data_IF_666626003526
#
_entry.id   IF_666626003526
#
_cell.length_a   1.000
_cell.length_b   1.000
_cell.length_c   1.000
_cell.angle_alpha   90.00
_cell.angle_beta   90.00
_cell.angle_gamma   90.00
#
_symmetry.space_group_name_H-M   'P 1'
#
loop_
_entity.id
_entity.type
_entity.pdbx_description
1 polymer ?
#
# COMPACT_ATOMS: atom_id res chain seq x y z
N UNK A 1 -27.51 6.27 30.35
CA UNK A 1 -26.41 5.96 29.72
C UNK A 1 -25.23 6.06 29.77
N UNK A 2 -24.51 4.48 29.36
CA UNK A 2 -23.87 4.37 30.15
C UNK A 2 -22.32 4.73 29.24
N UNK A 3 -21.55 5.69 30.00
CA UNK A 3 -20.32 6.48 29.35
C UNK A 3 -18.85 5.53 29.52
N UNK A 4 -18.27 5.36 28.29
CA UNK A 4 -17.26 4.26 28.13
C UNK A 4 -16.07 5.08 28.51
N UNK A 5 -15.14 4.80 29.34
CA UNK A 5 -14.24 5.51 30.09
C UNK A 5 -13.05 4.68 29.14
N UNK A 6 -13.50 3.87 28.72
CA UNK A 6 -12.46 2.82 28.30
C UNK A 6 -12.59 2.13 26.66
N UNK A 7 -13.78 2.85 25.88
CA UNK A 7 -13.78 2.71 24.28
C UNK A 7 -12.73 3.28 23.21
N UNK A 8 -11.97 2.22 22.48
CA UNK A 8 -10.61 2.65 21.66
C UNK A 8 -10.65 2.03 20.30
N UNK A 9 -10.54 3.17 19.34
CA UNK A 9 -10.12 2.00 18.28
C UNK A 9 -9.24 1.64 17.88
N UNK A 10 -8.21 2.04 18.03
CA UNK A 10 -6.68 1.65 18.11
C UNK A 10 -6.15 1.21 19.87
N UNK A 11 -4.77 0.39 19.60
CA UNK A 11 -4.40 0.30 21.12
C UNK A 11 -3.31 1.68 21.06
N UNK A 12 -3.22 2.83 21.67
CA UNK A 12 -2.52 3.62 21.55
C UNK A 12 -1.10 3.39 22.21
N UNK A 13 -0.39 1.68 22.16
CA UNK A 13 0.84 1.28 22.61
C UNK A 13 1.33 0.57 21.46
N UNK A 14 0.37 1.00 20.23
CA UNK A 14 0.71 0.08 19.38
C UNK A 14 1.70 0.27 18.29
N UNK A 15 1.82 0.10 16.93
CA UNK A 15 3.13 0.59 15.71
C UNK A 15 2.34 1.59 15.69
N UNK A 16 2.79 2.68 15.87
CA UNK A 16 3.33 4.14 15.14
C UNK A 16 3.83 4.05 13.76
N UNK A 17 3.37 5.12 13.02
CA UNK A 17 4.48 5.75 12.02
C UNK A 17 5.89 5.78 12.27
N UNK A 18 6.46 6.01 13.36
CA UNK A 18 7.51 5.94 13.69
C UNK A 18 8.64 4.87 13.73
N UNK A 19 7.60 4.07 14.50
CA UNK A 19 8.24 2.19 14.86
C UNK A 19 8.19 1.87 12.99
N UNK A 20 6.88 1.68 12.54
CA UNK A 20 7.22 0.89 11.36
C UNK A 20 8.30 1.73 10.29
N UNK A 21 8.61 2.81 10.14
CA UNK A 21 10.34 3.45 9.45
C UNK A 21 10.91 2.55 9.95
N UNK A 22 11.08 2.88 11.36
CA UNK A 22 12.53 2.01 11.71
C UNK A 22 12.64 0.92 11.63
N UNK A 23 11.69 0.17 11.64
CA UNK A 23 11.41 -1.34 11.20
C UNK A 23 12.02 -1.73 9.75
N UNK A 24 11.11 -0.55 9.30
CA UNK A 24 11.65 -0.76 7.81
C UNK A 24 13.13 -0.36 7.25
N UNK A 25 13.50 0.50 7.72
CA UNK A 25 14.85 0.92 8.01
C UNK A 25 15.95 -0.18 8.38
N UNK A 26 15.47 -0.99 9.69
CA UNK A 26 16.39 -2.18 10.14
C UNK A 26 16.22 -2.95 9.39
N UNK A 27 15.27 -3.37 8.70
CA UNK A 27 15.16 -4.64 8.02
C UNK A 27 16.07 -4.00 6.35
N UNK A 28 16.09 -3.25 5.91
CA UNK A 28 16.37 -2.66 4.53
C UNK A 28 18.11 -2.97 5.03
N UNK A 29 18.29 -2.57 6.40
CA UNK A 29 19.92 -2.20 6.50
C UNK A 29 20.09 -3.94 7.34
N UNK A 30 19.62 -4.21 7.46
CA UNK A 30 20.08 -5.95 7.92
C UNK A 30 20.04 -6.46 6.33
N UNK A 31 19.36 -6.39 5.49
CA UNK A 31 19.48 -6.73 3.76
C UNK A 31 20.91 -6.23 3.26
N UNK A 32 20.96 -4.63 3.49
CA UNK A 32 22.22 -4.27 2.91
C UNK A 32 23.90 -4.57 3.36
N UNK A 33 23.50 -5.14 4.81
CA UNK A 33 24.76 -5.80 5.50
C UNK A 33 24.93 -6.95 4.97
N UNK A 34 23.96 -8.37 4.97
CA UNK A 34 23.87 -9.75 4.74
C UNK A 34 24.01 -10.12 3.73
N UNK A 35 23.42 -9.54 2.28
CA UNK A 35 22.83 -10.19 1.61
C UNK A 35 24.15 -9.83 0.25
N UNK A 36 24.20 -10.79 -0.38
CA UNK A 36 25.34 -10.39 -1.39
C UNK A 36 25.10 -9.42 -2.65
N UNK A 37 25.01 -8.16 -2.56
CA UNK A 37 24.41 -7.52 -3.51
C UNK A 37 25.28 -6.13 -3.63
N UNK A 38 25.66 -5.72 -4.66
CA UNK A 38 26.35 -4.45 -4.68
C UNK A 38 25.18 -3.37 -4.95
N UNK A 39 24.86 -2.24 -4.21
CA UNK A 39 24.28 -1.43 -4.60
C UNK A 39 24.91 -0.20 -5.45
N UNK A 40 24.33 0.05 -6.29
CA UNK A 40 24.75 1.61 -7.01
C UNK A 40 24.85 2.94 -6.17
N UNK A 41 26.37 3.24 -6.71
CA UNK A 41 26.94 4.59 -5.58
C UNK A 41 26.48 5.92 -6.79
N UNK A 42 26.12 6.76 -6.28
CA UNK A 42 25.68 7.75 -7.36
C UNK A 42 27.17 8.95 -7.20
N UNK A 43 27.58 9.21 -8.03
CA UNK A 43 28.87 10.11 -8.30
C UNK A 43 28.75 11.01 -7.55
N UNK A 44 28.02 11.79 -6.83
CA UNK A 44 27.71 12.94 -6.19
C UNK A 44 27.13 12.76 -4.59
N UNK A 45 27.00 13.14 -3.46
CA UNK A 45 26.23 12.91 -2.32
C UNK A 45 25.19 13.44 -2.19
N UNK A 46 24.96 14.89 -2.75
CA UNK A 46 23.51 15.43 -3.08
C UNK A 46 22.64 14.35 -3.03
N UNK A 47 22.18 13.03 -3.97
CA UNK A 47 20.91 12.28 -3.98
C UNK A 47 21.20 11.53 -2.24
N UNK A 48 22.00 11.39 -1.85
CA UNK A 48 22.02 10.57 -0.78
C UNK A 48 21.59 11.95 0.94
N UNK A 49 21.97 13.20 0.57
CA UNK A 49 21.62 14.14 1.45
C UNK A 49 19.99 14.65 1.12
N UNK A 50 19.69 14.51 0.32
CA UNK A 50 18.17 14.84 -0.05
C UNK A 50 17.39 13.64 0.17
N UNK A 51 17.69 12.41 -0.09
CA UNK A 51 17.20 11.33 0.80
C UNK A 51 16.85 11.45 2.62
N UNK A 52 18.25 11.53 2.87
CA UNK A 52 18.17 12.09 4.45
C UNK A 52 17.22 12.93 4.60
N UNK A 53 17.13 13.93 4.10
CA UNK A 53 16.05 15.06 4.12
C UNK A 53 15.02 14.80 4.05
N UNK A 54 14.31 14.25 3.08
CA UNK A 54 13.12 13.33 2.86
C UNK A 54 12.47 12.91 4.53
N UNK A 55 13.87 11.69 4.56
CA UNK A 55 13.28 11.25 5.71
C UNK A 55 13.09 11.56 6.79
N UNK A 56 14.08 12.81 7.02
CA UNK A 56 13.86 14.11 8.34
C UNK A 56 12.96 14.70 8.10
N UNK A 57 12.47 15.10 6.76
CA UNK A 57 11.23 16.38 6.63
C UNK A 57 10.32 15.04 7.41
N UNK A 58 9.97 13.77 6.62
CA UNK A 58 8.47 12.90 7.12
C UNK A 58 8.58 12.66 8.57
N UNK A 59 9.71 12.20 9.47
CA UNK A 59 9.87 12.14 10.82
C UNK A 59 9.09 13.24 11.73
N UNK A 60 10.05 14.81 10.90
CA UNK A 60 9.45 16.25 11.48
C UNK A 60 7.99 16.19 11.35
N UNK A 61 6.99 15.88 10.61
CA UNK A 61 5.92 16.23 10.22
C UNK A 61 5.18 15.08 11.01
N UNK A 62 5.68 13.86 11.33
CA UNK A 62 4.90 12.85 12.39
C UNK A 62 5.46 13.40 13.26
N UNK A 63 6.71 14.08 14.13
CA UNK A 63 6.76 14.06 15.53
C UNK A 63 5.84 15.48 16.17
N UNK A 64 5.54 16.60 15.06
CA UNK A 64 4.98 17.63 15.24
C UNK A 64 3.64 17.77 15.85
N UNK A 65 3.23 16.83 14.94
CA UNK A 65 1.56 16.18 15.20
C UNK A 65 1.05 15.41 16.53
N UNK A 66 1.84 14.55 16.37
CA UNK A 66 1.98 14.01 17.61
C UNK A 66 0.96 13.69 18.48
N UNK A 67 -0.06 13.26 18.81
CA UNK A 67 -0.64 13.22 20.41
C UNK A 67 -0.25 13.08 21.16
N UNK A 68 0.17 14.31 22.05
CA UNK A 68 1.18 13.68 23.31
C UNK A 68 0.50 13.74 24.98
N UNK A 69 -0.80 14.01 24.71
CA UNK A 69 -1.28 13.07 25.27
C UNK A 69 -2.97 12.21 25.20
N UNK A 70 -3.01 11.19 25.56
CA UNK A 70 -4.47 10.70 25.74
C UNK A 70 -5.45 11.41 25.77
N UNK A 71 -6.23 11.88 24.98
CA UNK A 71 -7.68 12.57 25.35
C UNK A 71 -8.67 11.29 25.63
N UNK A 72 -9.13 11.97 27.06
CA UNK A 72 -10.31 11.48 27.56
C UNK A 72 -11.69 11.61 26.56
N UNK A 73 -11.93 11.17 25.73
CA UNK A 73 -13.16 11.44 25.03
C UNK A 73 -14.73 10.39 25.72
N UNK A 74 -15.14 11.13 26.53
CA UNK A 74 -16.67 10.48 27.18
C UNK A 74 -17.54 10.39 25.54
N UNK A 75 -17.70 8.95 25.44
CA UNK A 75 -18.59 8.72 23.73
C UNK A 75 -19.52 7.67 24.31
N UNK A 76 -21.16 8.50 23.87
CA UNK A 76 -21.94 7.52 24.12
C UNK A 76 -21.81 6.24 23.25
N UNK A 77 -21.81 4.73 23.93
CA UNK A 77 -21.60 3.93 23.47
C UNK A 77 -22.68 3.40 22.23
N UNK A 78 -24.26 3.95 22.72
CA UNK A 78 -24.91 3.28 21.33
C UNK A 78 -24.42 4.07 20.40
N UNK A 79 -24.26 5.40 20.00
CA UNK A 79 -24.02 6.31 19.11
C UNK A 79 -22.58 5.67 18.12
N UNK A 80 -21.91 5.35 19.24
CA UNK A 80 -20.66 4.15 18.66
C UNK A 80 -21.20 3.14 17.32
N UNK A 81 -22.08 2.11 18.39
CA UNK A 81 -22.44 1.24 17.57
C UNK A 81 -23.43 1.52 16.37
N UNK A 82 -24.07 2.67 16.62
CA UNK A 82 -25.01 2.89 15.47
C UNK A 82 -23.77 3.48 14.48
N UNK A 83 -22.58 3.98 14.30
CA UNK A 83 -21.92 4.67 13.59
C UNK A 83 -20.67 3.45 13.04
N UNK A 84 -20.58 2.44 13.99
CA UNK A 84 -20.00 1.05 13.25
C UNK A 84 -21.08 0.34 12.79
N UNK A 85 -22.00 0.55 13.07
CA UNK A 85 -22.85 -0.08 11.92
C UNK A 85 -23.34 0.57 10.41
N UNK A 86 -23.57 1.43 10.70
CA UNK A 86 -23.31 2.14 9.32
C UNK A 86 -22.21 1.96 8.25
N UNK A 87 -21.03 2.18 9.51
CA UNK A 87 -20.22 2.18 8.34
C UNK A 87 -19.34 1.15 7.74
N UNK A 88 -19.65 -0.12 8.51
CA UNK A 88 -19.86 -1.48 8.01
C UNK A 88 -20.63 -1.80 6.78
N UNK A 89 -21.65 -1.31 6.90
CA UNK A 89 -23.07 -1.98 6.04
C UNK A 89 -22.39 -0.92 4.63
N UNK A 90 -22.38 0.14 4.56
CA UNK A 90 -22.57 1.37 3.74
C UNK A 90 -20.92 0.51 2.73
N UNK A 91 -20.26 0.01 3.30
CA UNK A 91 -18.69 -0.01 2.69
C UNK A 91 -18.86 -1.42 2.17
N UNK A 92 -19.83 -2.03 3.16
CA UNK A 92 -19.76 -3.67 2.82
C UNK A 92 -20.59 -3.76 1.71
N UNK A 93 -21.63 -2.98 1.68
CA UNK A 93 -22.24 -2.50 0.00
C UNK A 93 -21.26 -2.17 -1.34
N UNK A 94 -20.69 -1.47 -0.74
CA UNK A 94 -19.56 -0.14 -1.67
C UNK A 94 -18.44 -1.50 -2.28
N UNK A 95 -17.83 -2.16 -1.78
CA UNK A 95 -16.93 -3.49 -2.04
C UNK A 95 -17.59 -5.08 -2.78
N UNK A 96 -18.97 -4.92 -1.97
CA UNK A 96 -19.36 -6.16 -3.00
C UNK A 96 -19.74 -5.98 -4.24
N UNK A 97 -20.09 -4.47 -4.59
CA UNK A 97 -20.35 -3.54 -6.28
C UNK A 97 -19.01 -3.89 -6.63
N UNK A 98 -18.18 -2.86 -5.75
CA UNK A 98 -16.79 -2.51 -6.37
C UNK A 98 -15.88 -4.44 -6.96
N UNK A 99 -16.31 -5.32 -5.87
CA UNK A 99 -15.74 -6.45 -6.39
C UNK A 99 -16.55 -7.10 -7.87
N UNK A 100 -18.13 -7.04 -7.36
CA UNK A 100 -19.02 -7.18 -8.86
C UNK A 100 -18.70 -6.77 -10.00
N UNK A 101 -18.20 -5.36 -10.05
CA UNK A 101 -18.23 -4.48 -11.16
C UNK A 101 -16.52 -5.29 -12.13
N UNK A 102 -15.85 -5.08 -10.91
CA UNK A 102 -14.54 -6.00 -11.33
C UNK A 102 -14.50 -7.26 -12.23
N UNK A 103 -15.40 -8.23 -11.40
CA UNK A 103 -15.67 -9.59 -12.03
C UNK A 103 -16.24 -9.23 -13.63
N UNK A 104 -17.38 -8.45 -13.77
CA UNK A 104 -17.79 -8.40 -14.70
C UNK A 104 -17.12 -7.73 -16.01
N UNK A 105 -16.11 -6.64 -15.66
CA UNK A 105 -15.45 -6.70 -16.51
C UNK A 105 -14.23 -7.40 -16.83
N UNK A 106 -13.60 -7.95 -15.91
CA UNK A 106 -12.90 -9.30 -16.40
C UNK A 106 -14.16 -10.27 -16.81
N UNK A 107 -15.09 -10.92 -16.95
CA UNK A 107 -15.41 -12.04 -17.47
C UNK A 107 -16.31 -11.60 -19.01
N UNK A 108 -17.02 -10.55 -18.84
CA UNK A 108 -17.87 -10.20 -20.04
C UNK A 108 -17.08 -9.34 -20.84
N UNK A 109 -16.46 -8.00 -20.85
CA UNK A 109 -15.24 -6.92 -21.31
C UNK A 109 -15.08 -7.76 -22.25
N UNK A 110 -13.78 -8.56 -21.09
CA UNK A 110 -12.68 -9.11 -21.38
C UNK A 110 -12.24 -9.92 -21.85
N UNK A 111 -13.02 -10.84 -21.42
CA UNK A 111 -13.30 -12.61 -21.97
C UNK A 111 -11.85 -13.40 -21.26
N UNK A 112 -11.68 -12.88 -19.79
CA UNK A 112 -10.82 -13.75 -18.95
C UNK A 112 -11.57 -14.76 -18.98
N UNK A 113 -10.84 -16.14 -18.76
CA UNK A 113 -11.61 -17.71 -18.17
C UNK A 113 -10.46 -18.33 -17.70
N UNK A 114 -10.90 -19.41 -16.80
CA UNK A 114 -10.13 -19.68 -15.85
C UNK A 114 -8.88 -20.93 -16.92
N UNK A 115 -9.55 -21.73 -18.09
CA UNK A 115 -9.21 -22.61 -18.93
C UNK A 115 -7.88 -21.76 -19.94
N UNK A 116 -7.63 -20.31 -19.99
CA UNK A 116 -7.30 -19.85 -20.81
C UNK A 116 -5.32 -19.65 -19.70
N UNK A 117 -4.16 -19.81 -20.67
CA UNK A 117 -3.09 -19.83 -19.98
C UNK A 117 -2.66 -18.43 -19.45
N UNK A 118 -2.50 -18.31 -18.12
CA UNK A 118 -1.85 -17.09 -17.29
C UNK A 118 -1.45 -15.73 -18.18
N UNK A 119 -0.92 -16.14 -19.30
CA UNK A 119 -0.42 -15.14 -19.67
C UNK A 119 -1.29 -14.53 -21.02
N UNK A 120 -2.06 -15.40 -21.51
CA UNK A 120 -2.79 -15.08 -22.72
C UNK A 120 -4.20 -14.05 -21.95
N UNK A 121 -3.96 -14.80 -20.28
CA UNK A 121 -5.03 -13.75 -19.75
C UNK A 121 -4.93 -12.30 -19.41
N UNK A 122 -2.91 -12.42 -19.03
CA UNK A 122 -2.51 -11.05 -18.82
C UNK A 122 -2.75 -9.97 -19.93
N UNK A 123 -2.40 -10.54 -20.79
CA UNK A 123 -2.22 -9.81 -22.49
C UNK A 123 -3.52 -9.31 -22.74
N UNK A 124 -4.48 -9.76 -22.66
CA UNK A 124 -6.22 -9.48 -22.79
C UNK A 124 -6.32 -7.94 -21.87
N UNK A 125 -5.54 -8.29 -20.67
CA UNK A 125 -6.03 -7.14 -19.74
C UNK A 125 -5.09 -5.69 -20.27
N UNK A 126 -4.09 -5.62 -20.53
CA UNK A 126 -2.80 -5.14 -21.08
C UNK A 126 -3.41 -4.34 -22.28
N UNK A 127 -3.51 -5.19 -23.10
CA UNK A 127 -4.28 -4.33 -24.40
C UNK A 127 -5.64 -3.96 -24.34
N UNK A 128 -6.59 -4.57 -23.70
CA UNK A 128 -7.70 -3.79 -23.10
C UNK A 128 -7.98 -2.32 -23.30
N UNK A 129 -6.73 -2.08 -22.11
CA UNK A 129 -7.04 -0.72 -21.60
C UNK A 129 -7.60 -0.49 -20.31
N UNK A 130 -8.27 0.73 -19.90
CA UNK A 130 -9.23 0.60 -18.97
C UNK A 130 -10.29 1.70 -19.46
N UNK A 131 -11.29 1.05 -18.53
CA UNK A 131 -12.78 1.58 -19.04
C UNK A 131 -13.59 1.99 -18.10
N UNK A 132 -14.71 2.04 -18.17
CA UNK A 132 -15.64 2.50 -17.12
C UNK A 132 -15.69 2.14 -15.87
N UNK A 133 -16.08 0.64 -16.02
CA UNK A 133 -16.82 -0.20 -15.09
C UNK A 133 -15.07 -0.96 -14.24
N UNK A 134 -14.00 -1.08 -14.89
CA UNK A 134 -12.76 -1.25 -14.43
C UNK A 134 -12.46 0.29 -13.58
N UNK A 135 -12.59 1.41 -14.27
CA UNK A 135 -12.33 2.35 -12.65
C UNK A 135 -13.32 2.50 -11.74
N UNK A 136 -14.35 2.34 -12.57
CA UNK A 136 -15.62 2.34 -11.00
C UNK A 136 -14.76 1.34 -10.19
N UNK A 137 -14.94 0.08 -10.42
CA UNK A 137 -14.34 -0.69 -9.66
C UNK A 137 -13.19 -0.67 -9.04
N UNK A 138 -12.00 0.17 -9.32
CA UNK A 138 -10.92 0.47 -8.50
C UNK A 138 -11.06 1.50 -7.78
N UNK A 139 -11.77 2.91 -7.42
CA UNK A 139 -12.83 3.32 -6.19
C UNK A 139 -13.11 2.63 -5.57
N UNK A 140 -14.00 1.54 -5.96
CA UNK A 140 -14.58 0.88 -4.93
C UNK A 140 -13.90 -0.32 -3.79
N UNK A 141 -13.20 -0.93 -4.56
CA UNK A 141 -11.91 -2.16 -4.37
C UNK A 141 -11.60 -2.06 -2.44
N UNK A 142 -11.09 -0.31 -2.48
CA UNK A 142 -10.47 0.01 -1.36
C UNK A 142 -11.36 -0.43 -0.03
N UNK A 143 -12.81 -0.25 0.04
CA UNK A 143 -13.45 -0.58 0.71
C UNK A 143 -13.66 -2.35 1.39
N UNK A 144 -12.90 -3.38 0.65
CA UNK A 144 -12.81 -4.46 0.83
C UNK A 144 -12.50 -5.14 2.24
N UNK A 145 -11.60 -4.49 2.65
CA UNK A 145 -11.21 -4.13 3.82
C UNK A 145 -11.71 -3.49 5.35
N UNK A 146 -12.49 -2.27 4.76
CA UNK A 146 -13.34 -1.39 5.61
C UNK A 146 -14.35 -1.86 7.10
N UNK A 147 -15.05 -3.10 6.35
CA UNK A 147 -16.09 -4.10 7.22
C UNK A 147 -14.89 -4.99 7.96
N UNK A 148 -14.14 -5.42 7.56
CA UNK A 148 -13.34 -5.91 8.66
C UNK A 148 -12.76 -4.97 9.88
N UNK A 149 -12.26 -3.79 9.32
CA UNK A 149 -11.99 -2.70 10.23
C UNK A 149 -12.88 -2.68 11.22
N UNK A 150 -13.90 -2.01 10.62
CA UNK A 150 -15.47 -2.19 11.77
C UNK A 150 -15.65 -2.91 12.56
N UNK A 151 -15.73 -4.42 12.17
CA UNK A 151 -15.72 -5.36 12.84
C UNK A 151 -15.12 -5.82 13.44
N UNK A 152 -13.45 -5.85 13.58
CA UNK A 152 -12.72 -5.96 14.54
C UNK A 152 -12.66 -4.50 15.53
N UNK A 153 -12.89 -3.16 15.36
CA UNK A 153 -13.14 -2.48 16.44
C UNK A 153 -14.05 -2.73 17.34
N UNK A 154 -15.55 -3.04 16.91
CA UNK A 154 -16.59 -3.48 17.47
C UNK A 154 -16.10 -5.03 18.45
N UNK A 155 -15.48 -5.81 18.13
CA UNK A 155 -15.14 -6.86 18.42
C UNK A 155 -14.12 -6.65 19.97
N UNK A 156 -13.29 -6.07 19.35
CA UNK A 156 -12.28 -5.32 20.89
C UNK A 156 -13.13 -4.89 21.71
N UNK A 157 -14.03 -3.65 21.78
CA UNK A 157 -14.40 -3.35 22.82
C UNK A 157 -15.96 -4.09 22.96
N UNK A 158 -15.65 -5.35 22.85
CA UNK A 158 -17.71 -6.30 23.36
C UNK A 158 -18.70 -5.76 22.37
N UNK A 159 -18.36 -5.44 21.40
CA UNK A 159 -19.64 -4.82 20.54
C UNK A 159 -19.32 -5.92 19.30
N UNK A 160 -20.77 -6.09 19.14
CA UNK A 160 -21.10 -6.73 17.73
C UNK A 160 -21.50 -5.89 16.69
N UNK A 161 -20.66 -6.29 15.82
CA UNK A 161 -21.31 -5.42 14.37
C UNK A 161 -20.71 -6.55 13.19
N UNK A 162 -21.72 -6.62 12.64
CA UNK A 162 -21.64 -7.92 11.30
C UNK A 162 -21.21 -8.97 11.47
N UNK A 163 -20.81 -9.96 10.41
CA UNK A 163 -20.07 -11.04 10.73
C UNK A 163 -18.83 -11.38 10.36
N UNK A 164 -17.93 -11.85 10.95
CA UNK A 164 -16.28 -12.16 11.15
C UNK A 164 -16.33 -12.81 9.62
N UNK A 165 -17.07 -13.81 9.64
CA UNK A 165 -16.60 -14.35 8.23
C UNK A 165 -16.52 -13.94 6.65
N UNK A 166 -18.16 -12.85 6.72
CA UNK A 166 -18.44 -12.25 5.11
C UNK A 166 -17.12 -11.39 5.52
N UNK A 167 -16.82 -10.24 6.83
CA UNK A 167 -15.87 -9.48 6.33
C UNK A 167 -14.36 -9.92 6.24
N UNK A 168 -14.35 -10.80 6.55
CA UNK A 168 -13.00 -11.90 6.47
C UNK A 168 -12.86 -12.10 4.99
N UNK A 169 -13.68 -12.68 4.67
CA UNK A 169 -13.99 -13.60 3.16
C UNK A 169 -14.28 -12.37 2.03
N UNK A 170 -14.39 -11.34 2.70
CA UNK A 170 -14.56 -10.00 1.42
C UNK A 170 -13.41 -9.51 1.35
N UNK A 171 -12.87 -9.23 2.48
CA UNK A 171 -11.16 -8.67 2.24
C UNK A 171 -9.97 -9.53 1.69
N UNK A 172 -10.40 -10.99 1.93
CA UNK A 172 -9.33 -11.77 1.09
C UNK A 172 -9.39 -12.34 -0.29
N UNK A 173 -10.97 -11.36 -1.25
CA UNK A 173 -11.31 -12.07 -2.40
C UNK A 173 -10.92 -10.92 -3.10
N UNK A 174 -10.20 -9.96 -2.49
CA UNK A 174 -9.83 -9.10 -3.94
C UNK A 174 -7.86 -9.32 -3.51
N UNK A 175 -7.48 -9.99 -2.33
CA UNK A 175 -5.77 -10.67 -2.72
C UNK A 175 -5.97 -11.68 -3.38
N UNK A 176 -7.08 -12.38 -3.54
CA UNK A 176 -7.24 -13.82 -4.28
C UNK A 176 -7.28 -13.47 -5.65
N UNK A 177 -8.17 -12.40 -6.24
CA UNK A 177 -8.56 -12.20 -7.63
C UNK A 177 -7.42 -11.42 -7.89
N UNK A 178 -6.09 -10.92 -7.24
CA UNK A 178 -5.11 -10.17 -8.12
C UNK A 178 -4.14 -11.19 -7.97
N UNK A 179 -4.00 -12.74 -7.83
CA UNK A 179 -3.10 -13.60 -7.34
C UNK A 179 -3.36 -14.13 -9.18
N UNK A 180 -4.62 -13.99 -9.87
CA UNK A 180 -5.19 -14.70 -10.61
C UNK A 180 -4.29 -13.73 -11.84
N UNK A 181 -4.32 -12.81 -11.82
CA UNK A 181 -4.05 -11.32 -12.80
C UNK A 181 -2.76 -11.17 -12.13
N UNK A 182 -1.40 -12.14 -11.94
CA UNK A 182 -0.46 -11.77 -11.53
C UNK A 182 -0.17 -10.68 -10.88
N UNK A 183 -0.68 -9.58 -10.37
CA UNK A 183 -0.70 -8.18 -9.59
C UNK A 183 0.01 -8.62 -8.50
N UNK A 184 1.24 -8.67 -7.89
CA UNK A 184 2.16 -9.04 -6.41
C UNK A 184 1.53 -7.98 -5.52
N UNK A 185 1.92 -6.76 -6.22
CA UNK A 185 1.98 -5.45 -5.49
C UNK A 185 0.91 -5.55 -4.86
N UNK A 186 -0.39 -5.08 -4.90
CA UNK A 186 -1.33 -5.02 -4.57
C UNK A 186 -1.95 -6.07 -3.60
N UNK A 187 -1.77 -7.46 -4.05
CA UNK A 187 -1.94 -8.71 -2.67
C UNK A 187 -1.16 -8.05 -1.80
N UNK A 188 0.05 -7.70 -1.71
CA UNK A 188 0.47 -7.36 -0.58
C UNK A 188 0.42 -6.03 0.05
N UNK A 189 0.02 -5.37 -0.30
CA UNK A 189 -0.95 -3.99 -0.02
C UNK A 189 -2.25 -4.38 1.25
N UNK A 190 -2.83 -5.10 0.20
CA UNK A 190 -4.26 -5.66 0.61
C UNK A 190 -4.29 -6.60 1.85
N UNK A 191 -3.17 -7.35 2.27
CA UNK A 191 -2.84 -8.51 2.59
C UNK A 191 -2.20 -7.75 3.93
N UNK A 192 -1.29 -6.73 3.57
CA UNK A 192 -0.42 -6.15 4.97
C UNK A 192 -1.40 -5.53 5.86
N UNK A 193 -1.84 -4.60 4.47
CA UNK A 193 -2.77 -3.89 5.99
C UNK A 193 -4.12 -4.69 6.51
N UNK A 194 -4.54 -6.14 6.39
CA UNK A 194 -4.61 -6.99 7.14
C UNK A 194 -4.35 -7.01 8.49
N UNK A 195 -2.73 -7.59 7.87
CA UNK A 195 -1.70 -7.59 9.22
C UNK A 195 -1.69 -6.40 10.18
N UNK A 196 -1.67 -5.21 9.85
CA UNK A 196 -1.79 -3.83 10.43
C UNK A 196 -3.41 -3.43 10.92
N UNK A 197 -4.35 -3.88 10.44
CA UNK A 197 -5.71 -4.00 11.26
C UNK A 197 -5.31 -4.82 12.36
N UNK A 198 -5.28 -6.16 12.49
CA UNK A 198 -4.63 -6.71 13.79
C UNK A 198 -3.76 -6.49 14.79
N UNK A 199 -2.58 -5.78 14.08
CA UNK A 199 -1.51 -5.30 15.01
C UNK A 199 -2.08 -4.06 15.83
N UNK A 200 -2.74 -3.12 15.11
CA UNK A 200 -2.93 -1.78 15.50
C UNK A 200 -4.08 -2.34 16.55
N UNK A 201 -5.44 -2.77 16.08
CA UNK A 201 -6.58 -2.76 16.81
C UNK A 201 -6.55 -3.65 17.84
N UNK A 202 -5.58 -4.64 18.20
CA UNK A 202 -6.20 -5.48 19.21
C UNK A 202 -4.69 -5.11 20.15
N UNK A 203 -4.67 -5.39 21.03
CA UNK A 203 -3.58 -5.18 22.66
C UNK A 203 -2.75 -5.94 22.23
N UNK A 204 -3.06 -7.56 22.21
CA UNK A 204 -2.58 -8.86 22.00
C UNK A 204 -2.91 -9.66 21.01
N UNK A 205 -1.80 -9.62 19.93
CA UNK A 205 -1.67 -10.76 19.46
C UNK A 205 -1.36 -11.67 19.45
N UNK A 206 -2.12 -13.26 19.48
CA UNK A 206 -1.07 -14.43 19.44
C UNK A 206 0.31 -14.60 18.68
N UNK A 207 1.31 -15.33 19.20
CA UNK A 207 2.01 -16.24 18.87
C UNK A 207 1.71 -16.87 17.50
N UNK A 208 0.64 -17.45 17.62
CA UNK A 208 0.43 -18.35 16.87
C UNK A 208 -0.31 -17.65 15.28
N UNK A 209 -0.88 -16.89 15.38
CA UNK A 209 -1.31 -15.58 14.31
C UNK A 209 -0.35 -15.07 13.88
N UNK A 210 0.38 -14.44 14.81
CA UNK A 210 1.77 -13.50 13.91
C UNK A 210 2.78 -14.97 13.09
N UNK A 211 3.04 -16.15 13.64
CA UNK A 211 3.52 -17.16 12.76
C UNK A 211 2.88 -17.53 11.83
N UNK A 212 1.47 -17.56 11.74
CA UNK A 212 0.91 -17.98 10.70
C UNK A 212 1.20 -16.89 9.47
N UNK A 213 0.78 -15.69 10.09
CA UNK A 213 1.05 -14.27 8.86
C UNK A 213 2.56 -14.28 8.41
N UNK A 214 3.29 -14.58 9.25
CA UNK A 214 4.83 -14.95 8.88
C UNK A 214 5.10 -16.04 7.83
N UNK A 215 4.25 -17.63 8.01
CA UNK A 215 4.83 -18.30 7.16
C UNK A 215 4.01 -17.89 5.98
N UNK A 216 2.49 -17.12 6.20
CA UNK A 216 1.65 -16.84 4.63
C UNK A 216 2.84 -15.99 3.88
N UNK A 217 3.37 -14.87 4.27
CA UNK A 217 4.59 -14.39 3.63
C UNK A 217 5.23 -14.51 3.24
N UNK A 218 5.87 -15.70 3.91
CA UNK A 218 7.25 -16.31 3.14
C UNK A 218 6.67 -17.37 2.31
N UNK A 219 5.55 -17.81 2.38
CA UNK A 219 4.84 -19.05 1.28
C UNK A 219 4.53 -18.56 0.00
N UNK A 220 3.82 -16.97 0.62
CA UNK A 220 3.54 -16.50 -0.88
C UNK A 220 5.07 -15.51 -1.73
N UNK A 221 5.93 -15.44 -1.21
CA UNK A 221 7.51 -14.99 -1.68
C UNK A 221 7.88 -16.08 -2.57
N UNK A 222 7.69 -17.60 -1.43
CA UNK A 222 8.32 -18.85 -2.60
C UNK A 222 7.73 -18.91 -3.49
N UNK A 223 6.58 -18.86 -3.41
CA UNK A 223 5.30 -19.47 -4.59
C UNK A 223 5.49 -18.66 -5.05
N UNK A 224 5.20 -17.11 -5.52
CA UNK A 224 5.59 -16.08 -6.50
C UNK A 224 6.95 -16.11 -6.99
N UNK A 225 7.74 -16.80 -6.54
CA UNK A 225 9.28 -16.71 -7.06
C UNK A 225 9.23 -18.03 -7.74
N UNK A 226 8.72 -19.59 -7.26
CA UNK A 226 8.66 -20.68 -8.14
C UNK A 226 8.39 -20.03 -9.45
N UNK A 227 6.93 -19.43 -9.23
CA UNK A 227 5.74 -18.98 -10.63
C UNK A 227 7.14 -18.07 -11.51
N UNK A 228 7.73 -17.39 -10.94
CA UNK A 228 8.71 -16.54 -11.45
C UNK A 228 9.87 -17.20 -12.34
N UNK A 229 10.17 -18.08 -11.66
CA UNK A 229 11.51 -19.23 -11.77
C UNK A 229 10.65 -19.97 -13.23
N UNK A 230 9.48 -20.42 -12.90
CA UNK A 230 8.57 -21.02 -14.30
C UNK A 230 8.67 -20.30 -15.72
N UNK A 231 8.09 -19.12 -15.29
CA UNK A 231 7.62 -18.35 -16.73
C UNK A 231 8.96 -17.38 -17.00
N UNK A 232 10.07 -17.58 -16.19
CA UNK A 232 11.32 -17.08 -16.90
C UNK A 232 12.28 -18.73 -17.84
N UNK A 233 11.61 -19.26 -17.46
CA UNK A 233 12.01 -20.46 -18.71
C UNK A 233 11.11 -20.99 -19.81
N UNK A 234 9.86 -20.64 -19.67
CA UNK A 234 8.64 -20.35 -20.64
C UNK A 234 9.23 -19.41 -21.50
N UNK A 235 10.00 -18.40 -21.33
CA UNK A 235 9.91 -17.09 -22.38
C UNK A 235 11.69 -17.48 -23.27
N UNK A 236 11.99 -18.89 -22.27
CA UNK A 236 13.89 -18.87 -23.32
C UNK A 236 14.87 -17.87 -22.46
N UNK A 237 14.66 -17.80 -21.00
CA UNK A 237 14.86 -17.10 -20.37
C UNK A 237 15.81 -17.84 -19.24
N UNK A 238 17.39 -17.24 -19.29
CA UNK A 238 18.26 -17.67 -18.18
C UNK A 238 18.08 -17.01 -16.77
N UNK A 239 17.78 -17.90 -15.68
CA UNK A 239 17.18 -17.65 -14.01
C UNK A 239 19.06 -16.35 -13.93
N UNK A 240 20.21 -16.73 -14.65
CA UNK A 240 21.11 -16.17 -14.36
C UNK A 240 21.49 -14.82 -14.65
N UNK A 241 21.26 -14.98 -16.27
CA UNK A 241 20.99 -13.27 -16.58
C UNK A 241 19.78 -12.76 -16.15
N UNK A 242 18.89 -13.00 -15.43
CA UNK A 242 17.85 -11.91 -14.95
C UNK A 242 18.28 -11.39 -13.82
N UNK A 243 18.50 -12.13 -12.92
CA UNK A 243 19.81 -11.71 -11.53
C UNK A 243 20.29 -10.82 -11.86
N UNK A 244 21.36 -10.77 -12.76
CA UNK A 244 22.16 -9.46 -13.48
C UNK A 244 21.60 -8.29 -13.60
N UNK A 245 20.56 -8.60 -14.63
CA UNK A 245 20.11 -7.93 -15.47
C UNK A 245 18.35 -7.22 -15.78
N UNK A 246 17.54 -7.77 -15.00
CA UNK A 246 16.69 -7.23 -14.74
C UNK A 246 16.35 -5.77 -14.51
N UNK A 247 15.42 -4.80 -14.88
CA UNK A 247 15.52 -3.49 -14.42
C UNK A 247 15.20 -3.14 -13.17
N UNK A 248 14.54 -4.03 -12.13
CA UNK A 248 15.44 -3.72 -10.71
C UNK A 248 16.29 -4.43 -10.23
N UNK A 249 17.08 -5.06 -10.88
CA UNK A 249 18.11 -6.03 -10.03
C UNK A 249 19.50 -4.49 -10.81
N UNK A 250 19.26 -4.05 -11.88
CA UNK A 250 20.28 -3.09 -12.47
C UNK A 250 21.30 -2.49 -11.14
N UNK A 251 19.79 -1.48 -10.16
CA UNK A 251 21.62 -0.70 -9.54
C UNK A 251 21.12 -1.70 -8.33
N UNK A 252 21.02 -2.95 -7.96
CA UNK A 252 21.76 -3.77 -7.16
C UNK A 252 22.05 -5.24 -7.23
N UNK A 253 23.11 -5.39 -8.48
CA UNK A 253 23.56 -6.71 -8.73
C UNK A 253 23.71 -7.59 -7.62
N UNK A 254 23.38 -9.08 -7.57
CA UNK A 254 24.52 -9.89 -7.31
C UNK A 254 25.49 -10.00 -7.21
N UNK A 255 26.84 -10.04 -6.09
CA UNK A 255 27.96 -9.99 -6.32
C UNK A 255 28.80 -11.52 -7.14
N UNK A 256 29.81 -11.68 -7.39
CA UNK A 256 30.38 -13.06 -7.18
C UNK A 256 29.92 -14.07 -5.97
N UNK A 257 30.22 -13.59 -5.09
CA UNK A 257 29.96 -14.60 -3.87
C UNK A 257 28.25 -15.36 -4.13
N UNK A 258 27.08 -14.99 -4.77
CA UNK A 258 26.66 -15.20 -4.86
C UNK A 258 26.62 -16.44 -6.03
N UNK A 259 27.14 -16.25 -6.80
CA UNK A 259 27.24 -17.38 -7.65
C UNK A 259 28.34 -18.48 -7.54
N UNK A 260 29.26 -18.36 -6.41
CA UNK A 260 30.34 -19.07 -5.62
C UNK A 260 29.55 -20.15 -4.23
N UNK A 261 28.26 -19.19 -3.64
CA UNK A 261 27.02 -19.90 -3.04
C UNK A 261 26.20 -20.91 -4.07
N UNK A 262 25.98 -20.22 -5.07
CA UNK A 262 24.90 -21.11 -6.03
C UNK A 262 25.04 -22.28 -6.40
N UNK A 263 26.68 -22.51 -6.88
CA UNK A 263 27.48 -23.55 -7.80
C UNK A 263 27.51 -24.73 -6.69
N UNK A 264 27.43 -24.29 -5.09
CA UNK A 264 28.17 -25.56 -4.12
C UNK A 264 26.20 -26.09 -3.90
N UNK A 265 25.68 -25.46 -4.42
CA UNK A 265 23.69 -26.16 -3.84
C UNK A 265 23.23 -26.95 -5.09
N UNK A 266 22.25 -27.78 -4.60
CA UNK A 266 21.13 -28.56 -5.39
C UNK A 266 20.13 -27.79 -5.83
N UNK A 267 19.41 -28.05 -6.86
CA UNK A 267 18.87 -27.76 -7.91
C UNK A 267 17.58 -27.22 -6.83
N UNK A 268 17.25 -26.92 -6.27
CA UNK A 268 16.38 -26.84 -5.34
C UNK A 268 16.74 -25.75 -4.18
N UNK A 269 18.02 -25.83 -3.59
CA UNK A 269 19.10 -24.64 -3.09
C UNK A 269 19.09 -23.80 -3.97
N UNK A 270 19.51 -23.83 -5.10
CA UNK A 270 19.79 -22.48 -6.22
C UNK A 270 18.37 -21.93 -6.16
N UNK A 271 17.64 -22.58 -6.49
CA UNK A 271 15.72 -21.78 -7.07
C UNK A 271 15.82 -21.18 -5.68
N UNK A 272 15.70 -21.64 -4.21
CA UNK A 272 15.74 -20.94 -3.50
C UNK A 272 16.41 -19.92 -3.27
N UNK A 273 17.94 -19.86 -3.46
CA UNK A 273 18.75 -19.35 -3.06
C UNK A 273 18.22 -17.89 -4.13
N UNK A 274 17.97 -17.87 -5.44
CA UNK A 274 17.29 -16.93 -6.31
C UNK A 274 16.56 -16.33 -5.84
N UNK A 275 15.12 -16.99 -5.54
CA UNK A 275 14.13 -16.15 -4.90
C UNK A 275 14.36 -15.48 -3.98
N UNK A 276 14.97 -15.74 -2.79
CA UNK A 276 15.56 -15.08 -1.66
C UNK A 276 16.06 -13.74 -2.25
N UNK A 277 17.09 -14.63 -2.85
CA UNK A 277 17.94 -12.78 -3.55
C UNK A 277 17.15 -11.88 -4.88
N UNK A 278 16.44 -12.71 -5.15
CA UNK A 278 15.77 -11.74 -6.39
C UNK A 278 14.40 -10.83 -4.96
N UNK A 279 13.90 -11.94 -4.15
CA UNK A 279 13.63 -10.56 -2.98
C UNK A 279 13.72 -9.47 -2.33
N UNK A 280 14.93 -9.92 -2.02
CA UNK A 280 15.87 -9.09 -1.42
C UNK A 280 16.44 -7.50 -2.42
N UNK A 281 17.04 -8.18 -3.53
CA UNK A 281 16.94 -6.74 -4.61
C UNK A 281 15.76 -6.25 -5.03
N UNK A 282 14.54 -6.85 -4.96
CA UNK A 282 13.52 -6.01 -4.90
C UNK A 282 12.82 -4.84 -3.37
N UNK A 283 13.71 -5.61 -2.50
CA UNK A 283 13.77 -4.83 -0.97
C UNK A 283 14.54 -3.56 -1.38
N UNK A 284 15.66 -4.02 -2.12
CA UNK A 284 16.97 -2.79 -1.55
C UNK A 284 16.86 -1.84 -2.57
N UNK A 285 15.99 -1.90 -4.23
CA UNK A 285 16.34 -1.36 -5.00
C UNK A 285 15.62 -0.01 -5.23
N UNK A 286 15.00 0.33 -4.34
CA UNK A 286 14.38 1.90 -3.72
C UNK A 286 15.34 3.07 -3.80
N UNK A 287 16.10 2.63 -2.73
CA UNK A 287 17.18 3.40 -2.34
C UNK A 287 18.14 4.07 -3.75
N UNK A 288 19.00 3.23 -4.57
CA UNK A 288 19.83 2.95 -5.26
C UNK A 288 19.06 4.28 -6.80
N UNK A 289 17.86 3.33 -6.75
CA UNK A 289 16.93 3.95 -7.85
C UNK A 289 16.53 5.36 -7.80
N UNK A 290 16.25 5.98 -6.20
CA UNK A 290 16.09 7.09 -5.95
C UNK A 290 17.18 7.87 -6.44
N UNK A 291 18.60 7.23 -6.09
CA UNK A 291 19.78 8.02 -6.03
C UNK A 291 20.17 8.45 -7.62
N UNK A 292 20.00 7.35 -8.29
CA UNK A 292 19.87 7.90 -9.59
C UNK A 292 18.84 8.22 -10.67
N UNK A 293 17.71 8.47 -10.02
CA UNK A 293 16.70 9.54 -10.31
C UNK A 293 17.28 10.70 -10.28
N UNK A 294 17.55 11.42 -9.13
CA UNK A 294 17.95 12.84 -8.37
C UNK A 294 19.41 13.31 -9.31
N UNK A 295 20.46 12.25 -9.70
CA UNK A 295 21.34 12.40 -10.50
C UNK A 295 21.21 12.46 -12.01
N UNK A 296 20.58 12.15 -12.21
CA UNK A 296 19.58 12.11 -14.06
C UNK A 296 18.77 12.43 -14.08
N UNK A 297 18.07 13.02 -13.37
CA UNK A 297 16.75 13.59 -13.91
C UNK A 297 16.90 15.09 -14.02
N UNK A 298 16.62 15.69 -15.42
CA UNK A 298 17.26 16.41 -16.27
C UNK A 298 16.18 17.83 -16.62
N UNK A 299 14.74 17.29 -16.10
CA UNK A 299 13.56 17.66 -16.70
C UNK A 299 13.02 18.73 -15.34
N UNK A 300 11.92 19.41 -15.80
CA UNK A 300 10.97 20.48 -14.94
C UNK A 300 10.40 19.81 -13.80
N UNK A 301 9.95 20.39 -12.73
CA UNK A 301 9.18 20.17 -11.55
C UNK A 301 8.05 19.92 -12.40
N UNK A 302 7.11 18.57 -11.90
CA UNK A 302 6.16 18.12 -12.59
C UNK A 302 4.82 18.63 -11.81
N UNK A 303 5.11 19.74 -10.75
CA UNK A 303 3.76 19.86 -9.60
C UNK A 303 2.58 19.43 -9.27
N UNK A 304 2.95 17.45 -8.61
CA UNK A 304 2.07 17.34 -9.06
C UNK A 304 1.52 16.32 -9.36
N UNK A 305 1.56 16.15 -10.82
CA UNK A 305 0.71 15.75 -11.86
C UNK A 305 1.58 14.42 -11.97
N UNK A 306 3.02 14.03 -12.01
CA UNK A 306 3.19 12.65 -11.87
C UNK A 306 2.96 12.11 -10.51
N UNK A 307 2.86 12.37 -9.01
CA UNK A 307 2.09 11.60 -8.40
C UNK A 307 0.85 10.79 -8.65
N UNK A 308 -0.07 12.10 -9.22
CA UNK A 308 -1.38 11.86 -9.29
C UNK A 308 -1.46 12.02 -10.69
N UNK A 309 -0.77 11.10 -11.70
CA UNK A 309 -1.36 10.84 -12.96
C UNK A 309 -2.59 10.24 -13.03
N UNK A 310 -3.17 9.30 -12.19
CA UNK A 310 -3.91 8.70 -12.00
C UNK A 310 -5.30 9.89 -12.21
N UNK A 311 -5.75 10.47 -12.13
CA UNK A 311 -6.90 12.27 -12.29
C UNK A 311 -6.39 12.55 -13.79
N UNK A 312 -5.40 12.76 -13.87
CA UNK A 312 -5.27 12.48 -15.55
C UNK A 312 -5.86 11.66 -16.78
N UNK A 313 -5.38 10.53 -16.41
CA UNK A 313 -6.34 9.07 -16.99
C UNK A 313 -7.58 8.91 -16.44
N UNK A 314 -7.69 8.96 -15.38
CA UNK A 314 -9.29 9.11 -14.91
C UNK A 314 -9.92 10.61 -16.22
N UNK A 315 -9.54 11.80 -16.07
CA UNK A 315 -10.14 12.61 -17.26
C UNK A 315 -10.31 12.40 -18.86
N UNK A 316 -9.05 11.68 -19.12
CA UNK A 316 -9.41 11.12 -20.58
C UNK A 316 -10.62 9.78 -20.43
N UNK A 317 -10.31 9.02 -19.55
CA UNK A 317 -11.31 7.45 -19.53
C UNK A 317 -12.91 8.33 -19.53
N UNK A 318 -13.04 9.29 -18.64
CA UNK A 318 -14.91 10.48 -18.42
C UNK A 318 -14.97 10.73 -19.48
N UNK A 319 -14.08 11.80 -19.80
CA UNK A 319 -14.29 13.30 -20.85
C UNK A 319 -13.11 13.12 -21.97
N UNK A 320 -12.68 12.31 -21.69
CA UNK A 320 -11.67 12.45 -23.31
C UNK A 320 -10.64 13.20 -23.47
N UNK A 321 -10.33 14.20 -22.23
CA UNK A 321 -9.16 14.99 -22.22
C UNK A 321 -7.98 14.41 -22.21
N UNK A 322 -7.36 14.97 -23.17
CA UNK A 322 -5.55 14.88 -23.46
C UNK A 322 -5.07 13.97 -22.47
N UNK A 323 -4.26 12.65 -23.01
CA UNK A 323 -3.54 12.39 -21.60
C UNK A 323 -2.60 11.52 -22.45
N UNK A 324 -1.26 11.86 -22.61
CA UNK A 324 -0.19 10.94 -22.98
C UNK A 324 0.42 10.07 -21.77
N UNK A 325 0.10 8.52 -22.19
CA UNK A 325 0.39 7.44 -20.85
C UNK A 325 2.24 7.34 -21.55
N UNK A 326 2.58 7.43 -22.20
CA UNK A 326 4.01 7.05 -22.71
C UNK A 326 4.77 8.62 -22.75
N UNK A 327 4.27 9.59 -22.76
CA UNK A 327 4.71 10.75 -22.02
C UNK A 327 5.20 10.87 -20.34
N UNK A 328 4.13 10.48 -19.98
CA UNK A 328 4.13 10.36 -18.49
C UNK A 328 5.10 8.98 -17.77
N UNK A 329 5.17 8.15 -18.63
CA UNK A 329 6.34 6.92 -18.06
C UNK A 329 7.53 7.52 -18.74
N UNK A 330 8.07 8.37 -19.33
CA UNK A 330 9.24 8.74 -19.64
C UNK A 330 9.36 10.19 -19.08
N UNK A 331 8.82 10.41 -18.16
CA UNK A 331 9.52 11.72 -17.49
C UNK A 331 10.69 11.11 -16.76
N UNK A 332 10.59 9.55 -15.91
CA UNK A 332 11.86 9.10 -15.16
C UNK A 332 12.81 8.86 -16.46
N UNK A 333 14.27 8.45 -15.99
CA UNK A 333 15.49 8.46 -16.33
C UNK A 333 15.63 7.11 -16.65
N UNK A 334 14.17 6.03 -15.92
CA UNK A 334 14.48 4.54 -15.92
C UNK A 334 12.60 4.59 -16.00
N UNK A 335 12.43 4.46 -16.81
CA UNK A 335 10.76 4.04 -17.19
C UNK A 335 10.31 3.12 -16.28
N UNK A 336 9.33 2.56 -15.66
CA UNK A 336 8.41 1.57 -15.25
C UNK A 336 9.54 1.07 -14.16
N UNK A 337 10.13 1.35 -13.41
CA UNK A 337 10.67 0.66 -12.11
C UNK A 337 10.58 1.84 -10.97
N UNK A 338 9.73 1.23 -10.10
CA UNK A 338 9.60 1.74 -8.55
C UNK A 338 10.99 1.83 -7.71
N UNK A 339 10.53 3.57 -7.23
CA UNK A 339 11.80 3.74 -6.32
C UNK A 339 11.33 4.41 -4.98
N UNK A 340 12.02 4.74 -4.18
CA UNK A 340 11.09 5.09 -2.53
C UNK A 340 10.18 5.79 -2.76
N UNK A 341 9.55 6.30 -2.00
CA UNK A 341 8.18 7.04 -1.56
C UNK A 341 8.31 8.52 -1.95
N UNK A 342 9.82 9.13 -2.12
CA UNK A 342 10.23 9.90 -2.16
C UNK A 342 10.67 10.16 -3.82
N UNK A 343 10.65 9.40 -4.28
CA UNK A 343 10.77 9.46 -6.14
C UNK A 343 10.53 10.07 -6.96
N UNK A 344 8.86 9.81 -6.92
CA UNK A 344 7.96 10.67 -7.48
C UNK A 344 7.82 12.03 -6.86
N UNK A 345 7.94 12.73 -5.76
CA UNK A 345 7.28 13.78 -5.35
C UNK A 345 8.30 14.14 -5.36
N UNK A 346 9.89 13.62 -6.06
CA UNK A 346 11.00 14.70 -6.41
C UNK A 346 10.90 14.94 -7.77
N UNK A 347 10.32 13.91 -8.99
CA UNK A 347 9.53 14.43 -10.08
C UNK A 347 8.84 15.67 -9.90
N UNK A 348 7.77 15.38 -8.81
CA UNK A 348 7.06 16.62 -8.88
C UNK A 348 7.64 17.66 -8.32
N UNK A 349 8.40 18.00 -7.07
CA UNK A 349 9.09 19.18 -6.21
C UNK A 349 10.28 19.04 -6.37
N UNK A 350 11.09 18.22 -6.88
CA UNK A 350 12.77 18.41 -7.05
C UNK A 350 13.11 18.61 -5.50
N UNK A 351 14.37 19.66 -5.40
CA UNK A 351 15.03 19.81 -4.05
C UNK A 351 13.48 20.90 -2.85
N UNK A 352 12.89 20.58 -3.42
CA UNK A 352 11.51 20.69 -2.73
C UNK A 352 10.68 19.95 -1.68
N UNK A 353 11.11 18.62 -2.69
CA UNK A 353 10.65 17.43 -1.40
C UNK A 353 10.82 17.29 -0.27
N UNK A 354 11.75 17.43 0.37
CA UNK A 354 11.63 17.53 1.99
C UNK A 354 10.48 18.15 2.65
N UNK A 355 9.89 19.58 2.13
CA UNK A 355 9.10 20.35 2.81
C UNK A 355 7.78 19.48 2.34
N UNK A 356 7.72 18.95 1.02
CA UNK A 356 6.59 18.18 1.02
C UNK A 356 5.82 16.95 2.22
N UNK A 357 7.50 16.42 1.94
CA UNK A 357 7.36 15.48 2.97
C UNK A 357 6.77 15.80 4.63
N UNK A 358 7.81 16.89 5.17
CA UNK A 358 7.47 17.41 6.51
C UNK A 358 5.60 17.84 6.38
N UNK A 359 4.57 17.82 5.20
CA UNK A 359 3.62 18.27 5.37
C UNK A 359 2.75 16.60 5.01
N UNK A 360 3.63 15.88 4.35
CA UNK A 360 2.62 14.70 4.51
C UNK A 360 2.96 13.85 6.10
N UNK A 361 3.92 13.65 6.34
CA UNK A 361 4.16 13.56 8.00
C UNK A 361 3.19 13.85 8.89
N UNK A 362 2.84 15.08 8.59
CA UNK A 362 1.84 15.80 9.70
C UNK A 362 0.61 15.48 9.28
N UNK A 363 0.19 15.32 8.49
CA UNK A 363 -1.09 15.01 7.89
C UNK A 363 -1.47 12.94 8.35
N UNK A 364 -0.58 12.35 8.13
CA UNK A 364 -0.98 10.93 8.57
C UNK A 364 -0.45 11.36 10.31
N UNK A 365 0.26 12.23 10.93
CA UNK A 365 -0.14 11.90 12.34
C UNK A 365 -1.28 12.54 12.63
N UNK A 366 -1.62 13.71 11.75
CA UNK A 366 -3.16 14.07 12.43
C UNK A 366 -4.07 13.51 11.86
N UNK A 367 -4.55 12.47 11.07
CA UNK A 367 -5.16 11.23 10.66
C UNK A 367 -5.38 10.22 12.29
N UNK A 368 -3.84 10.29 12.22
CA UNK A 368 -3.68 9.27 13.82
C UNK A 368 -4.69 10.08 15.06
N UNK A 369 -4.40 11.45 14.98
CA UNK A 369 -4.82 12.12 16.30
C UNK A 369 -6.71 11.98 15.84
N UNK A 370 -6.89 11.99 15.14
CA UNK A 370 -8.39 12.04 15.37
C UNK A 370 -9.22 10.20 15.14
N UNK A 371 -8.51 9.31 14.69
CA UNK A 371 -8.66 8.05 15.42
C UNK A 371 -8.35 8.05 16.69
N UNK A 372 -7.31 9.15 17.34
CA UNK A 372 -7.12 8.46 18.91
C UNK A 372 -8.43 9.32 19.77
N UNK A 373 -8.95 10.32 18.97
CA UNK A 373 -9.78 10.80 19.68
C UNK A 373 -11.23 10.47 18.80
N UNK A 374 -11.38 9.41 18.54
CA UNK A 374 -12.50 8.26 18.29
C UNK A 374 -13.18 8.54 16.83
N UNK A 375 -12.91 9.30 15.88
CA UNK A 375 -13.49 9.70 14.81
C UNK A 375 -13.21 8.43 13.80
N UNK A 376 -13.93 7.25 13.76
CA UNK A 376 -13.66 5.97 13.52
C UNK A 376 -14.11 5.78 12.03
N UNK A 377 -14.36 6.84 11.09
CA UNK A 377 -14.18 6.64 9.79
C UNK A 377 -12.58 7.00 9.18
N UNK A 378 -11.92 7.56 9.88
CA UNK A 378 -10.31 7.86 9.84
C UNK A 378 -9.80 6.59 9.72
N UNK A 379 -10.23 5.55 10.55
CA UNK A 379 -9.24 4.90 10.71
C UNK A 379 -8.65 4.05 9.77
N UNK A 380 -9.91 3.58 8.31
CA UNK A 380 -8.95 3.37 7.46
C UNK A 380 -8.14 3.62 6.71
N UNK A 381 -8.42 5.38 6.47
CA UNK A 381 -7.31 6.02 6.33
C UNK A 381 -5.70 5.79 6.90
N UNK A 382 -5.63 5.81 8.14
CA UNK A 382 -4.72 6.01 9.21
C UNK A 382 -4.09 4.44 8.71
N UNK A 383 -4.47 3.59 8.49
CA UNK A 383 -3.79 1.75 8.29
C UNK A 383 -3.23 1.80 6.55
N UNK A 384 -4.22 2.73 6.43
CA UNK A 384 -3.55 2.78 4.51
C UNK A 384 -2.24 3.60 4.78
N UNK A 385 -1.82 4.83 5.62
CA UNK A 385 -1.09 5.50 6.13
C UNK A 385 -0.14 4.70 6.31
N UNK A 386 0.12 3.51 7.46
CA UNK A 386 0.65 3.03 7.84
C UNK A 386 1.37 1.63 6.89
N UNK A 387 0.70 1.40 6.35
CA UNK A 387 1.54 0.49 5.14
C UNK A 387 2.37 1.32 3.57
N UNK A 388 2.12 2.15 3.91
CA UNK A 388 2.57 3.09 2.59
C UNK A 388 3.96 3.48 3.44
N UNK A 389 4.09 4.19 4.45
CA UNK A 389 4.85 4.35 5.44
C UNK A 389 5.82 3.39 5.64
N UNK A 390 5.02 2.37 6.20
CA UNK A 390 6.41 1.04 6.44
C UNK A 390 7.13 0.45 4.87
N UNK A 391 6.24 0.67 3.64
CA UNK A 391 7.07 0.65 2.05
C UNK A 391 7.89 1.86 1.55
N UNK A 392 8.15 2.73 2.73
CA UNK A 392 8.54 4.32 2.00
C UNK A 392 10.02 3.87 1.79
N UNK A 393 10.95 3.09 2.21
CA UNK A 393 12.54 2.97 1.92
C UNK A 393 12.28 2.18 0.57
N UNK A 394 11.45 1.14 0.68
CA UNK A 394 11.30 0.19 -0.56
C UNK A 394 10.71 0.59 -2.40
N UNK A 395 9.66 1.23 -2.00
CA UNK A 395 8.74 1.39 -2.74
C UNK A 395 7.97 2.39 -2.58
N UNK A 396 7.35 3.53 -3.64
CA UNK A 396 6.63 4.46 -3.01
C UNK A 396 4.65 4.03 -3.39
N UNK A 397 4.34 2.96 -2.17
CA UNK A 397 3.21 2.83 -2.22
C UNK A 397 1.95 3.44 -2.13
N UNK A 398 2.19 5.03 -2.26
CA UNK A 398 1.32 6.32 -2.35
C UNK A 398 0.54 5.97 -3.81
N UNK A 399 1.56 5.55 -4.57
CA UNK A 399 1.30 5.23 -6.65
C UNK A 399 1.15 4.05 -6.72
N UNK A 400 1.71 3.05 -6.26
CA UNK A 400 1.64 2.12 -6.67
C UNK A 400 0.77 0.91 -5.81
N UNK A 401 0.15 0.21 -6.12
CA UNK A 401 -0.17 -0.86 -5.68
C UNK A 401 -2.14 -0.51 -5.09
N UNK A 402 -2.26 0.20 -5.77
CA UNK A 402 -3.76 1.23 -6.13
C UNK A 402 -3.61 2.38 -4.58
N UNK A 403 -2.63 2.26 -4.06
CA UNK A 403 -2.36 3.40 -3.09
C UNK A 403 -3.35 4.47 -2.87
N UNK A 404 -3.51 5.33 -4.12
CA UNK A 404 -3.76 6.84 -4.38
C UNK A 404 -5.42 6.30 -4.52
N UNK A 405 -5.66 5.03 -5.06
CA UNK A 405 -7.34 5.10 -4.67
C UNK A 405 -7.24 4.47 -3.26
N UNK A 406 -6.68 3.89 -2.64
CA UNK A 406 -7.14 3.65 -1.20
C UNK A 406 -7.11 4.96 -0.46
N UNK A 407 -6.25 5.62 -0.52
CA UNK A 407 -6.22 7.45 -0.11
C UNK A 407 -7.27 8.19 -0.44
N UNK A 408 -7.77 8.01 -1.63
CA UNK A 408 -8.90 8.64 -1.83
C UNK A 408 -10.07 8.44 -1.37
N UNK A 409 -10.42 6.61 -1.56
CA UNK A 409 -11.32 6.25 -1.03
C UNK A 409 -11.85 6.60 0.62
N UNK A 410 -10.91 6.19 1.02
CA UNK A 410 -10.93 6.10 2.66
C UNK A 410 -10.89 7.90 2.67
N UNK A 411 -10.17 8.72 2.12
CA UNK A 411 -10.95 10.38 2.53
C UNK A 411 -11.73 10.87 2.43
N UNK A 412 -12.46 10.11 1.19
CA UNK A 412 -13.61 10.38 0.92
C UNK A 412 -14.90 10.30 1.97
N UNK A 413 -14.28 8.95 2.57
CA UNK A 413 -15.16 8.06 3.56
C UNK A 413 -15.39 9.05 4.49
N UNK A 414 -13.75 9.30 5.23
CA UNK A 414 -13.78 10.26 6.20
C UNK A 414 -14.80 11.58 6.06
N UNK A 415 -14.53 12.14 4.79
CA UNK A 415 -15.03 13.79 4.97
C UNK A 415 -16.43 13.69 4.73
N UNK A 416 -16.92 12.37 4.10
CA UNK A 416 -18.41 12.76 4.32
C UNK A 416 -19.09 11.88 5.24
N UNK A 417 -18.28 11.31 6.01
CA UNK A 417 -18.97 10.74 7.51
C UNK A 417 -18.81 12.26 8.72
N UNK A 418 -17.61 12.84 8.33
CA UNK A 418 -17.73 14.18 9.29
C UNK A 418 -18.57 15.09 9.01
N UNK A 419 -18.98 15.17 7.32
CA UNK A 419 -20.24 16.19 7.40
C UNK A 419 -21.23 15.81 7.56
N UNK A 420 -22.00 14.65 7.17
CA UNK A 420 -23.40 14.00 8.06
C UNK A 420 -23.20 14.47 9.96
N UNK A 421 -22.38 14.09 10.29
CA UNK A 421 -22.47 14.36 11.71
C UNK A 421 -22.21 15.73 12.46
N UNK A 422 -21.86 16.63 11.50
CA UNK A 422 -22.19 18.34 11.74
C UNK A 422 -23.75 18.58 11.32
N UNK A 423 -24.50 17.92 10.27
CA UNK A 423 -25.40 18.09 9.95
C UNK A 423 -26.61 17.64 11.21
N UNK A 424 -26.40 16.88 11.55
CA UNK A 424 -27.20 15.75 12.82
C UNK A 424 -27.57 16.76 14.20
N UNK A 425 -27.03 17.83 14.83
CA UNK A 425 -27.48 18.61 15.62
C UNK A 425 -28.30 19.86 15.08
N UNK A 426 -28.33 20.47 13.76
CA UNK A 426 -29.24 21.26 13.05
C UNK A 426 -30.50 20.48 12.92
N UNK A 427 -30.81 19.24 12.33
CA UNK A 427 -32.34 18.74 12.64
C UNK A 427 -32.92 18.05 13.55
N UNK A 428 -32.11 18.10 14.61
CA UNK A 428 -32.73 17.77 16.02
C UNK A 428 -33.14 18.77 16.89
N UNK A 429 -32.76 19.86 16.23
CA UNK A 429 -33.43 21.37 16.97
C UNK A 429 -34.49 21.48 16.00
N UNK A 430 -34.43 21.60 15.39
CA UNK A 430 -35.92 21.47 13.98
C UNK A 430 -36.68 20.58 14.53
N UNK A 431 -36.41 19.30 15.36
CA UNK A 431 -37.72 18.39 15.16
C UNK A 431 -37.99 18.63 16.91
N UNK A 432 -37.53 19.29 17.28
CA UNK A 432 -38.09 19.71 18.68
C UNK A 432 -38.40 21.08 18.86
N UNK A 433 -39.51 21.74 17.48
CA UNK A 433 -40.10 22.96 16.95
C UNK A 433 -41.47 22.42 16.46
#
# INVERSE_FOLDING_TARGET
MAILSDFSLINPRSITPLKAIAAACLVWLAFYLLAPIKLYTANSDYPYLLLGLCFAGLLLGLILFEPRHRPTVAVDRNEILLTLQRLYEITFILAALGVALRLADWVFLRGLTIDTEFMQNREKIESAGSNALSMLSTVLIPFTLTPYMMHAVAKRNGLRVGSSWKSIGLATLWPLLTIVIGSRSSMFMSLGMLVMVRLIIFPRTSKLILTFCALLAVGLVYVGGLLFIARLQDIGLKVENVIRLSAFTHLAPVTPDYFNIRSSLSEWGRNTLFIVMTFVQYYMHGTPEFAYLVEHYDKDMQFGTYTFTVFARLGYTLWGTPFDANAALMLTPRPGIYTTLFGPLYVDFGPFTPAFCVVLGGFISWTRRQVLLGEIAALPLYICFLMQVTAAIVINAFQSAYGVFYNLAFLALWVAFSLNKHRAPARRAQALI
#
